data_IF_653795234497
#
_entry.id   IF_653795234497
#
_cell.length_a   1.000
_cell.length_b   1.000
_cell.length_c   1.000
_cell.angle_alpha   90.00
_cell.angle_beta   90.00
_cell.angle_gamma   90.00
#
_symmetry.space_group_name_H-M   'P 1'
#
loop_
_entity.id
_entity.type
_entity.pdbx_description
1 polymer ?
#
# COMPACT_ATOMS: atom_id res chain seq x y z
N UNK A 1 -13.78 8.10 5.46
CA UNK A 1 -12.19 8.07 5.30
C UNK A 1 -12.54 8.94 3.68
N UNK A 2 -12.04 9.75 3.34
CA UNK A 2 -11.92 10.31 1.84
C UNK A 2 -10.80 9.54 1.40
N UNK A 3 -11.04 9.07 -0.17
CA UNK A 3 -10.22 8.54 -1.08
C UNK A 3 -9.05 9.82 -1.60
N UNK A 4 -8.16 9.98 -1.17
CA UNK A 4 -7.43 10.93 -1.83
C UNK A 4 -6.66 10.75 -3.35
N UNK A 5 -6.63 10.86 -4.85
CA UNK A 5 -6.93 11.03 -5.80
C UNK A 5 -5.21 11.52 -6.19
N UNK A 6 -4.84 10.52 -7.20
CA UNK A 6 -3.36 11.29 -7.81
C UNK A 6 -3.60 12.93 -8.14
N UNK A 7 -4.71 13.32 -8.39
CA UNK A 7 -4.63 14.60 -9.05
C UNK A 7 -4.98 15.55 -8.64
N UNK A 8 -5.14 14.98 -7.02
CA UNK A 8 -5.22 16.32 -5.71
C UNK A 8 -3.62 16.14 -5.05
N UNK A 9 -3.19 15.38 -5.61
CA UNK A 9 -1.96 15.29 -4.82
C UNK A 9 -0.99 16.37 -6.17
N UNK A 10 -0.88 15.84 -7.25
CA UNK A 10 -0.53 16.61 -8.38
C UNK A 10 -1.03 17.82 -8.33
N UNK A 11 -2.15 18.15 -8.01
CA UNK A 11 -2.56 19.65 -7.92
C UNK A 11 -1.47 20.51 -6.73
N UNK A 12 -1.42 20.03 -5.16
CA UNK A 12 -0.80 20.59 -4.56
C UNK A 12 0.84 20.93 -4.68
N UNK A 13 1.30 19.50 -5.58
CA UNK A 13 3.09 19.89 -5.98
C UNK A 13 2.88 20.82 -7.22
N UNK A 14 1.53 20.98 -7.65
CA UNK A 14 1.89 21.99 -8.93
C UNK A 14 2.14 23.31 -8.25
N UNK A 15 1.38 23.43 -7.21
CA UNK A 15 1.94 24.78 -6.09
C UNK A 15 2.71 24.75 -5.57
N UNK A 16 3.59 23.69 -5.63
CA UNK A 16 4.65 23.87 -4.67
C UNK A 16 4.51 23.52 -2.99
N UNK A 17 3.17 23.04 -2.73
CA UNK A 17 2.56 23.04 -1.54
C UNK A 17 2.96 21.77 -0.99
N UNK A 18 4.09 21.27 -1.10
CA UNK A 18 4.83 20.21 -0.65
C UNK A 18 3.84 19.20 0.59
N UNK A 19 3.90 19.98 1.79
CA UNK A 19 3.81 20.64 2.83
C UNK A 19 2.11 19.49 3.32
N UNK A 20 1.12 20.36 2.75
CA UNK A 20 0.07 19.95 2.49
C UNK A 20 -0.79 19.09 1.98
N UNK A 21 0.39 18.83 0.59
CA UNK A 21 0.23 17.21 0.30
C UNK A 21 0.02 16.54 1.33
N UNK A 22 1.45 16.40 2.15
CA UNK A 22 1.61 15.59 3.42
C UNK A 22 0.41 15.20 4.22
N UNK A 23 0.38 16.58 4.47
CA UNK A 23 -0.22 16.26 5.77
C UNK A 23 -1.85 15.95 5.34
N UNK A 24 -2.54 16.32 3.90
CA UNK A 24 -3.50 15.50 3.54
C UNK A 24 -2.79 13.77 3.45
N UNK A 25 -2.08 13.23 2.74
CA UNK A 25 -2.02 11.81 2.69
C UNK A 25 -1.84 11.50 4.70
N UNK A 26 -1.22 12.37 5.35
CA UNK A 26 -1.07 11.67 6.84
C UNK A 26 -2.30 11.48 7.34
N UNK A 27 -3.17 12.96 7.38
CA UNK A 27 -4.67 12.42 8.00
C UNK A 27 -5.71 11.51 7.81
N UNK A 28 -5.44 11.10 6.44
CA UNK A 28 -6.09 10.38 5.78
C UNK A 28 -5.59 9.17 5.45
N UNK A 29 -4.52 8.72 6.11
CA UNK A 29 -3.90 6.94 5.80
C UNK A 29 -2.83 6.98 6.87
N UNK A 30 -2.92 7.69 8.06
CA UNK A 30 -1.51 7.04 8.86
C UNK A 30 -2.27 6.47 9.87
N UNK A 31 -3.49 6.80 10.45
CA UNK A 31 -4.35 5.28 11.06
C UNK A 31 -4.32 3.77 10.47
N UNK A 32 -4.86 3.85 9.10
CA UNK A 32 -4.58 2.66 8.37
C UNK A 32 -3.09 2.32 8.15
N UNK A 33 -2.31 3.05 7.92
CA UNK A 33 -0.65 2.52 7.83
C UNK A 33 -0.13 2.34 9.35
N UNK A 34 -0.48 3.08 10.02
CA UNK A 34 0.03 1.85 11.68
C UNK A 34 -0.78 0.97 11.48
N UNK A 35 -2.09 0.56 11.76
CA UNK A 35 -2.47 -0.67 11.94
C UNK A 35 -2.22 -1.86 10.81
N UNK A 36 -1.25 -1.53 9.13
CA UNK A 36 -1.03 -2.39 8.87
C UNK A 36 0.35 -2.98 9.12
N UNK A 37 1.13 -1.84 9.87
CA UNK A 37 2.61 -1.81 9.92
C UNK A 37 2.47 -2.74 11.04
N UNK A 38 1.31 -2.11 12.12
CA UNK A 38 1.52 -2.95 13.44
C UNK A 38 1.71 -4.89 13.41
N UNK A 39 0.85 -5.28 12.46
CA UNK A 39 0.76 -6.66 11.80
C UNK A 39 2.15 -7.60 11.32
N UNK A 40 3.00 -6.14 11.44
CA UNK A 40 4.24 -7.04 11.10
C UNK A 40 5.60 -7.01 11.97
N UNK A 41 5.40 -5.47 12.82
CA UNK A 41 6.24 -5.06 13.71
C UNK A 41 5.04 -4.81 15.20
N UNK A 42 5.34 -5.80 16.11
CA UNK A 42 4.94 -5.90 17.49
C UNK A 42 4.97 -4.97 18.35
N UNK A 43 6.32 -4.30 18.08
CA UNK A 43 6.41 -3.36 18.63
C UNK A 43 6.30 -1.91 18.31
N UNK A 44 4.74 -1.10 19.51
CA UNK A 44 4.24 -0.42 19.17
C UNK A 44 5.50 1.11 18.76
N UNK A 45 6.28 1.43 19.26
CA UNK A 45 7.31 2.38 19.39
C UNK A 45 7.98 2.27 18.04
N UNK A 46 8.30 1.10 17.74
CA UNK A 46 9.25 0.84 16.20
C UNK A 46 8.25 0.85 14.90
N UNK A 47 6.93 0.54 15.31
CA UNK A 47 5.90 0.66 14.38
C UNK A 47 5.59 2.60 14.11
N UNK A 48 5.53 3.06 15.26
CA UNK A 48 5.22 4.38 14.87
C UNK A 48 6.58 5.37 14.43
N UNK A 49 7.79 4.74 14.72
CA UNK A 49 9.17 5.28 14.28
C UNK A 49 9.38 4.99 12.56
N UNK A 50 8.85 3.20 12.04
CA UNK A 50 7.87 2.91 10.33
C UNK A 50 7.26 4.02 10.24
N UNK A 51 6.34 4.32 10.77
CA UNK A 51 5.42 5.31 10.10
C UNK A 51 6.07 6.67 10.09
N UNK A 52 6.86 7.43 10.95
CA UNK A 52 7.04 8.98 11.00
C UNK A 52 8.31 8.46 9.80
N UNK A 53 9.45 7.79 9.98
CA UNK A 53 9.88 7.56 8.86
C UNK A 53 9.65 7.78 7.48
N UNK A 54 8.37 6.76 7.20
CA UNK A 54 7.28 6.73 6.10
C UNK A 54 7.37 8.45 5.45
N UNK A 55 6.84 8.73 6.64
CA UNK A 55 5.91 10.20 5.70
C UNK A 55 6.99 11.01 5.90
N UNK A 56 8.11 11.19 6.85
CA UNK A 56 9.62 11.99 6.09
C UNK A 56 9.85 11.87 5.21
N UNK A 57 10.18 10.83 4.75
CA UNK A 57 10.70 10.82 3.42
C UNK A 57 10.07 10.85 2.00
N UNK A 58 8.49 10.87 2.16
CA UNK A 58 7.86 10.80 1.08
C UNK A 58 7.82 11.92 -0.16
N UNK A 59 7.75 13.34 0.38
CA UNK A 59 8.42 14.57 -0.30
C UNK A 59 8.96 14.39 -1.54
N UNK A 60 10.28 13.52 -1.02
CA UNK A 60 11.19 13.34 -2.21
C UNK A 60 10.91 11.98 -3.02
N UNK A 61 9.94 10.86 -3.25
CA UNK A 61 9.20 10.17 -3.37
C UNK A 61 8.01 10.28 -4.42
N UNK A 62 7.17 11.54 -3.70
CA UNK A 62 5.83 11.65 -4.51
C UNK A 62 6.48 12.95 -5.55
N UNK A 63 7.40 13.42 -5.48
CA UNK A 63 8.05 14.15 -6.61
C UNK A 63 8.56 13.33 -7.91
N UNK A 64 8.90 12.18 -7.44
CA UNK A 64 9.07 11.61 -8.73
C UNK A 64 8.98 10.47 -9.67
N UNK A 65 7.04 10.01 -8.23
CA UNK A 65 6.38 8.64 -8.47
C UNK A 65 4.93 9.13 -9.29
N UNK A 66 4.49 10.74 -8.61
CA UNK A 66 2.99 10.95 -8.83
C UNK A 66 2.50 10.76 -9.63
N UNK A 67 3.15 10.69 -10.91
CA UNK A 67 2.34 10.79 -12.43
C UNK A 67 2.15 9.45 -12.60
N UNK A 68 2.62 8.59 -12.17
CA UNK A 68 2.50 6.88 -11.87
C UNK A 68 1.63 6.38 -11.20
N UNK A 69 0.83 6.96 -10.15
CA UNK A 69 0.15 6.21 -9.19
C UNK A 69 -1.10 6.48 -9.49
N UNK A 70 -1.27 4.77 -9.66
CA UNK A 70 -2.98 4.42 -10.10
C UNK A 70 -3.46 4.46 -8.68
N UNK A 71 -3.13 4.27 -7.58
CA UNK A 71 -3.37 4.26 -6.41
C UNK A 71 -3.10 4.62 -5.02
N UNK A 72 -3.12 5.85 -5.04
CA UNK A 72 -2.32 6.60 -3.16
C UNK A 72 -2.16 5.73 -2.46
N UNK A 73 -3.13 5.27 -2.20
CA UNK A 73 -2.76 4.45 -0.97
C UNK A 73 -2.29 2.73 -1.05
N UNK A 74 -1.90 2.06 -2.28
CA UNK A 74 -1.54 0.88 -2.28
C UNK A 74 0.03 1.36 -2.82
N UNK A 75 0.16 2.62 -3.00
CA UNK A 75 1.75 3.00 -2.98
C UNK A 75 2.19 3.14 -2.16
N UNK A 76 1.43 3.79 -0.96
CA UNK A 76 1.94 4.05 0.24
C UNK A 76 1.98 2.58 0.86
N UNK A 77 1.57 2.00 0.95
CA UNK A 77 1.42 0.25 1.68
C UNK A 77 3.02 -0.43 1.01
N UNK A 78 3.11 0.24 -0.70
CA UNK A 78 4.55 -0.87 -0.75
C UNK A 78 5.56 0.20 -0.17
N UNK A 79 5.49 1.58 -0.03
CA UNK A 79 6.44 1.95 0.52
C UNK A 79 6.31 2.10 2.13
N UNK A 80 5.72 1.88 2.86
CA UNK A 80 5.70 1.15 4.11
C UNK A 80 6.56 -0.42 4.50
N UNK A 81 5.82 -1.32 3.59
CA UNK A 81 6.08 -2.24 3.48
C UNK A 81 7.93 -2.33 3.02
N UNK A 82 8.51 -1.27 1.79
CA UNK A 82 10.17 -1.45 2.25
C UNK A 82 10.45 -1.36 3.79
N UNK A 83 10.24 -0.25 4.35
CA UNK A 83 10.62 0.03 5.59
C UNK A 83 10.26 -1.09 6.90
N UNK A 84 9.37 -1.61 6.63
CA UNK A 84 8.85 -3.26 7.62
C UNK A 84 10.17 -3.60 7.23
N UNK A 85 10.86 -4.42 5.91
CA UNK A 85 11.25 -4.88 5.83
C UNK A 85 12.63 -4.71 5.73
N UNK A 86 13.15 -3.45 6.04
CA UNK A 86 14.24 -2.62 6.77
C UNK A 86 14.25 -2.74 8.12
N UNK A 87 13.71 -3.22 8.85
CA UNK A 87 13.12 -2.82 10.21
C UNK A 87 13.80 -3.67 10.50
N UNK A 88 15.40 -3.69 11.95
CA UNK A 88 16.09 -3.98 12.79
C UNK A 88 14.56 -5.07 13.79
N UNK A 89 13.91 -4.59 13.93
CA UNK A 89 12.72 -5.56 14.92
C UNK A 89 11.59 -6.15 14.51
N UNK A 90 11.86 -6.56 12.85
CA UNK A 90 11.39 -7.44 11.92
C UNK A 90 12.14 -8.92 13.08
N UNK A 91 10.75 -10.00 13.31
CA UNK A 91 11.25 -10.76 13.84
C UNK A 91 10.81 -12.00 12.69
N UNK A 92 11.78 -12.88 12.34
CA UNK A 92 12.24 -14.02 11.37
C UNK A 92 10.59 -14.67 10.89
N UNK A 93 9.43 -14.71 12.17
CA UNK A 93 8.41 -15.56 12.02
C UNK A 93 7.45 -14.18 11.72
N UNK A 94 7.89 -12.65 11.95
CA UNK A 94 6.88 -11.59 11.50
C UNK A 94 7.45 -11.82 9.83
N UNK A 95 8.44 -11.99 9.31
CA UNK A 95 8.85 -11.94 8.35
C UNK A 95 8.22 -12.96 7.28
N UNK A 96 7.93 -14.12 8.02
CA UNK A 96 6.96 -15.47 7.30
C UNK A 96 5.68 -15.40 7.14
N UNK A 97 5.39 -14.26 8.12
CA UNK A 97 4.04 -14.29 8.56
C UNK A 97 3.36 -13.22 7.45
N UNK A 98 4.73 -12.05 7.21
CA UNK A 98 4.62 -11.15 5.73
C UNK A 98 4.40 -11.56 4.19
N UNK A 99 4.56 -12.40 4.08
CA UNK A 99 4.46 -13.31 3.15
C UNK A 99 3.09 -14.41 3.45
N UNK A 100 2.83 -14.50 4.40
CA UNK A 100 1.10 -15.27 4.67
C UNK A 100 0.30 -14.12 4.69
N UNK A 101 -0.26 -14.07 3.32
CA UNK A 101 -1.79 -13.92 3.33
C UNK A 101 -2.27 -15.19 3.94
N UNK A 102 -2.04 -15.47 5.28
CA UNK A 102 -2.60 -16.48 5.51
C UNK A 102 -4.72 -16.67 5.21
N UNK A 103 -5.57 -14.96 5.33
CA UNK A 103 -6.27 -14.89 5.07
C UNK A 103 -7.04 -15.27 3.46
N UNK A 104 -6.07 -15.03 2.51
CA UNK A 104 -6.10 -15.34 1.62
C UNK A 104 -6.16 -16.93 0.90
N UNK A 105 -5.93 -17.62 1.59
CA UNK A 105 -5.62 -19.22 1.75
C UNK A 105 -7.31 -19.57 1.30
N UNK A 106 -7.83 -19.20 1.59
CA UNK A 106 -9.32 -19.13 1.45
C UNK A 106 -10.15 -18.00 0.52
N UNK A 107 -9.30 -17.66 -0.48
CA UNK A 107 -9.42 -17.16 -1.76
C UNK A 107 -8.88 -18.04 -2.79
N UNK A 108 -9.88 -17.66 -4.17
CA UNK A 108 -8.82 -18.68 -4.93
C UNK A 108 -7.48 -18.51 -5.87
N UNK A 109 -6.41 -18.84 -5.81
CA UNK A 109 -5.44 -18.91 -6.31
C UNK A 109 -4.85 -17.21 -7.23
N UNK A 110 -5.90 -17.29 -8.28
CA UNK A 110 -6.20 -16.48 -9.55
C UNK A 110 -5.85 -15.26 -8.27
N UNK A 111 -7.39 -14.99 -7.42
CA UNK A 111 -7.39 -13.52 -6.77
C UNK A 111 -6.22 -13.57 -5.85
N UNK A 112 -5.56 -14.31 -5.47
CA UNK A 112 -4.13 -13.94 -4.19
C UNK A 112 -3.13 -13.69 -5.05
N UNK A 113 -2.65 -14.03 -6.86
CA UNK A 113 -1.85 -13.50 -7.43
C UNK A 113 -2.45 -12.32 -7.74
N UNK A 114 -3.54 -11.90 -8.15
CA UNK A 114 -4.16 -10.48 -8.69
C UNK A 114 -3.87 -9.50 -7.12
N UNK A 115 -4.16 -9.68 -6.36
CA UNK A 115 -4.33 -8.94 -5.06
C UNK A 115 -2.50 -9.25 -4.78
N UNK A 116 -1.83 -9.95 -4.76
CA UNK A 116 -0.46 -10.05 -4.68
C UNK A 116 0.45 -9.26 -5.53
N UNK A 117 0.03 -9.16 -6.68
CA UNK A 117 0.47 -8.28 -8.36
C UNK A 117 0.19 -7.01 -7.76
N UNK A 118 -1.15 -6.43 -7.34
CA UNK A 118 -1.09 -5.12 -6.87
C UNK A 118 -1.00 -4.84 -5.45
N UNK A 119 -1.27 -5.21 -4.70
CA UNK A 119 -0.97 -4.85 -3.33
C UNK A 119 0.32 -5.18 -2.74
N UNK A 120 1.42 -6.10 -3.31
CA UNK A 120 2.62 -6.35 -2.92
C UNK A 120 3.67 -5.45 -4.18
N UNK A 121 3.56 -6.10 -5.04
CA UNK A 121 4.11 -5.02 -6.70
C UNK A 121 4.18 -4.07 -6.83
N UNK A 122 3.06 -3.73 -6.43
CA UNK A 122 2.58 -2.41 -6.62
C UNK A 122 2.23 -2.13 -8.37
N UNK A 123 1.95 -3.17 -8.79
CA UNK A 123 1.21 -3.11 -10.43
C UNK A 123 -0.10 -2.49 -10.75
N UNK A 124 -0.06 -1.70 -11.58
CA UNK A 124 -1.50 -1.41 -12.12
C UNK A 124 -2.27 -3.00 -12.38
N UNK A 125 -3.72 -2.10 -12.06
CA UNK A 125 -5.14 -3.28 -13.01
C UNK A 125 -4.67 -3.61 -13.87
N UNK A 126 -4.13 -2.60 -15.12
CA UNK A 126 -4.22 -2.66 -16.53
C UNK A 126 -2.93 -3.64 -16.39
N UNK A 127 -1.37 -3.62 -16.18
CA UNK A 127 -0.32 -3.91 -16.17
C UNK A 127 -0.56 -5.57 -15.44
N UNK A 128 -1.25 -5.86 -14.72
CA UNK A 128 -1.64 -6.94 -14.00
C UNK A 128 -2.87 -7.55 -15.35
N UNK A 129 -3.66 -6.87 -15.47
CA UNK A 129 -4.98 -7.32 -16.88
C UNK A 129 -3.56 -8.17 -17.91
N UNK A 130 -2.84 -7.27 -18.87
CA UNK A 130 -1.92 -7.30 -19.48
C UNK A 130 -1.28 -8.72 -19.04
N UNK A 131 -0.52 -8.89 -18.20
CA UNK A 131 0.20 -9.79 -17.23
C UNK A 131 -0.27 -11.47 -17.51
N UNK A 132 -1.02 -11.21 -17.56
CA UNK A 132 -2.30 -12.32 -16.92
C UNK A 132 -3.06 -13.01 -17.76
N UNK A 133 -3.45 -12.06 -18.78
CA UNK A 133 -4.00 -12.20 -20.14
C UNK A 133 -5.34 -12.27 -19.98
N UNK A 134 -6.06 -11.14 -18.70
CA UNK A 134 -7.23 -10.91 -18.06
C UNK A 134 -7.79 -9.57 -18.77
N UNK A 135 -8.88 -9.25 -18.81
CA UNK A 135 -9.35 -7.80 -18.24
C UNK A 135 -9.63 -7.09 -17.20
N UNK A 136 -9.17 -5.79 -17.08
CA UNK A 136 -8.83 -4.67 -15.93
C UNK A 136 -10.34 -5.24 -15.23
N UNK A 137 -11.26 -5.43 -15.60
CA UNK A 137 -12.63 -5.50 -15.16
C UNK A 137 -12.79 -7.12 -14.50
N UNK A 138 -12.06 -8.25 -14.84
CA UNK A 138 -11.68 -9.15 -13.96
C UNK A 138 -10.59 -8.91 -12.75
N UNK A 139 -9.95 -8.59 -13.06
CA UNK A 139 -8.70 -7.99 -12.14
C UNK A 139 -9.11 -7.53 -11.28
N UNK A 140 -10.65 -6.57 -10.77
CA UNK A 140 -11.38 -5.59 -10.38
C UNK A 140 -12.74 -6.76 -9.79
N UNK A 141 -13.20 -7.60 -10.26
CA UNK A 141 -13.59 -8.72 -9.47
C UNK A 141 -12.50 -9.69 -8.68
N UNK A 142 -11.78 -9.88 -8.62
CA UNK A 142 -10.45 -10.57 -8.28
C UNK A 142 -10.65 -9.97 -7.07
N UNK A 143 -10.19 -8.53 -7.11
CA UNK A 143 -10.02 -7.59 -5.60
C UNK A 143 -11.14 -7.44 -4.61
N UNK A 144 -11.80 -7.44 -5.44
CA UNK A 144 -13.41 -7.52 -5.03
C UNK A 144 -13.28 -8.84 -3.65
N UNK A 145 -13.41 -9.74 -4.74
CA UNK A 145 -13.38 -11.11 -3.65
C UNK A 145 -12.36 -10.94 -2.63
N UNK A 146 -11.08 -11.17 -3.09
CA UNK A 146 -10.10 -10.92 -1.65
C UNK A 146 -10.60 -9.76 -0.59
N UNK A 147 -11.02 -8.66 -1.26
CA UNK A 147 -11.11 -7.85 0.05
C UNK A 147 -12.04 -8.19 0.93
N UNK A 148 -13.90 -8.96 0.03
CA UNK A 148 -14.71 -8.99 1.03
C UNK A 148 -14.05 -10.12 2.09
N UNK A 149 -13.07 -11.26 1.33
CA UNK A 149 -12.53 -11.82 2.60
C UNK A 149 -11.88 -11.37 3.77
N UNK A 150 -11.33 -10.73 3.55
CA UNK A 150 -10.43 -9.52 4.72
C UNK A 150 -11.36 -8.68 5.17
N UNK A 151 -12.52 -8.46 5.10
CA UNK A 151 -13.87 -7.92 5.78
C UNK A 151 -13.95 -9.08 6.88
N UNK A 152 -14.17 -9.96 6.71
CA UNK A 152 -14.48 -11.03 8.00
C UNK A 152 -13.54 -11.45 8.46
#
# INVERSE_FOLDING_TARGET
MTIVTRDQIEHYLLQGNYKDAIALLYKNYSAMLYGYILKFISDEYEAQQILVNLFTSLPSMLSKEVGQLNSVYCWLQQKARHFILTAPGLKEEDAISARRFEFLQNAAERDQVIFMRIYLQGRSRREVAYELGLTEETVAQSLYHSIKILRK
#
